data_IF_058462060139
#
_entry.id   IF_058462060139
#
_cell.length_a   1.000
_cell.length_b   1.000
_cell.length_c   1.000
_cell.angle_alpha   90.00
_cell.angle_beta   90.00
_cell.angle_gamma   90.00
#
_symmetry.space_group_name_H-M   'P 1'
#
loop_
_entity.id
_entity.type
_entity.pdbx_description
1 polymer ?
#
# COMPACT_ATOMS: atom_id res chain seq x y z
N UNK A 1 -21.03 -4.17 7.09
CA UNK A 1 -20.68 -4.69 5.95
C UNK A 1 -19.70 -5.91 5.58
N UNK A 2 -18.04 -5.75 6.15
CA UNK A 2 -17.54 -6.47 6.21
C UNK A 2 -17.70 -7.89 6.92
N UNK A 3 -18.53 -7.76 7.83
CA UNK A 3 -18.24 -9.27 8.74
C UNK A 3 -19.35 -9.78 8.04
N UNK A 4 -20.36 -9.30 7.51
CA UNK A 4 -21.36 -10.00 6.85
C UNK A 4 -20.58 -10.91 5.49
N UNK A 5 -19.63 -9.69 4.60
CA UNK A 5 -19.18 -10.10 3.75
C UNK A 5 -18.02 -12.07 3.76
N UNK A 6 -17.52 -11.75 5.06
CA UNK A 6 -16.59 -12.92 5.28
C UNK A 6 -17.60 -13.52 6.26
N UNK A 7 -18.79 -13.33 6.71
CA UNK A 7 -19.09 -14.76 7.05
C UNK A 7 -19.82 -15.58 5.94
N UNK A 8 -20.47 -14.77 4.83
CA UNK A 8 -21.06 -15.36 3.96
C UNK A 8 -20.12 -16.36 3.15
N UNK A 9 -18.92 -15.35 2.78
CA UNK A 9 -17.87 -16.13 2.04
C UNK A 9 -17.03 -17.92 2.39
N UNK A 10 -17.27 -17.44 4.10
CA UNK A 10 -16.60 -18.50 4.88
C UNK A 10 -17.43 -19.77 5.03
N UNK A 11 -18.93 -19.22 5.58
CA UNK A 11 -19.79 -19.85 5.63
C UNK A 11 -20.70 -20.86 4.88
N UNK A 12 -21.20 -19.64 4.33
CA UNK A 12 -22.02 -20.14 3.42
C UNK A 12 -21.67 -20.79 2.05
N UNK A 13 -20.28 -20.04 1.35
CA UNK A 13 -19.72 -20.33 0.32
C UNK A 13 -18.94 -21.66 0.64
N UNK A 14 -17.86 -21.83 2.00
CA UNK A 14 -16.88 -22.28 2.04
C UNK A 14 -15.92 -21.75 1.67
N UNK A 15 -15.52 -20.75 0.81
CA UNK A 15 -13.84 -20.44 0.81
C UNK A 15 -13.13 -20.21 2.08
N UNK A 16 -12.10 -20.89 1.82
CA UNK A 16 -10.73 -21.31 2.92
C UNK A 16 -9.47 -20.57 2.09
N UNK A 17 -9.27 -19.81 0.96
CA UNK A 17 -8.53 -19.50 0.66
C UNK A 17 -8.30 -18.01 0.25
N UNK A 18 -8.60 -17.48 1.31
CA UNK A 18 -8.93 -15.76 1.20
C UNK A 18 -8.07 -15.15 2.71
N UNK A 19 -7.50 -14.62 2.84
CA UNK A 19 -6.97 -13.56 3.33
C UNK A 19 -7.97 -12.38 3.78
N UNK A 20 -8.18 -11.85 4.81
CA UNK A 20 -8.76 -10.46 4.95
C UNK A 20 -8.32 -9.67 5.34
N UNK A 21 -7.83 -8.45 4.35
CA UNK A 21 -7.26 -6.92 4.90
C UNK A 21 -7.87 -6.18 5.10
N UNK A 22 -7.83 -5.81 5.96
CA UNK A 22 -8.69 -4.18 6.70
C UNK A 22 -8.41 -2.98 6.44
N UNK A 23 -8.62 -2.49 5.43
CA UNK A 23 -7.64 -1.53 4.94
C UNK A 23 -8.08 -0.44 4.46
N UNK A 24 -8.17 0.97 5.85
CA UNK A 24 -8.22 1.99 5.32
C UNK A 24 -8.09 3.04 4.82
N UNK A 25 -8.52 4.36 4.55
CA UNK A 25 -7.46 5.31 4.08
C UNK A 25 -6.52 5.57 5.79
N UNK A 26 -5.16 6.07 5.31
CA UNK A 26 -4.55 5.94 5.97
C UNK A 26 -4.39 7.83 7.27
N UNK A 27 -5.22 8.23 6.64
CA UNK A 27 -4.75 10.01 7.13
C UNK A 27 -5.29 9.80 8.24
N UNK A 28 -6.16 8.83 9.08
CA UNK A 28 -7.30 8.87 10.65
C UNK A 28 -6.38 8.91 11.33
N UNK A 29 -5.19 8.74 11.58
CA UNK A 29 -4.93 8.65 12.82
C UNK A 29 -5.29 7.09 13.67
N UNK A 30 -4.40 6.57 14.35
CA UNK A 30 -4.48 5.26 15.03
C UNK A 30 -6.09 5.10 15.52
N UNK A 31 -6.79 5.89 16.22
CA UNK A 31 -7.74 5.79 17.08
C UNK A 31 -9.23 5.78 16.03
N UNK A 32 -8.63 6.64 15.04
CA UNK A 32 -9.89 6.39 13.99
C UNK A 32 -9.65 5.33 12.72
N UNK A 33 -8.35 4.74 12.74
CA UNK A 33 -7.97 3.48 12.06
C UNK A 33 -9.42 2.45 12.87
N UNK A 34 -9.24 2.00 14.30
CA UNK A 34 -9.60 1.09 15.02
C UNK A 34 -11.11 1.38 15.54
N UNK A 35 -11.77 2.50 14.90
CA UNK A 35 -13.41 2.63 15.15
C UNK A 35 -13.88 1.95 14.27
N UNK A 36 -13.68 1.21 13.31
CA UNK A 36 -14.44 0.83 12.44
C UNK A 36 -13.53 -0.62 12.14
N UNK A 37 -12.85 -1.07 13.28
CA UNK A 37 -12.26 -2.59 13.10
C UNK A 37 -13.21 -3.37 13.26
N UNK A 38 -13.51 -4.16 12.57
CA UNK A 38 -14.13 -5.72 12.48
C UNK A 38 -14.00 -6.50 13.66
N UNK A 39 -12.91 -6.86 13.85
CA UNK A 39 -12.81 -7.64 15.61
C UNK A 39 -11.61 -8.50 14.81
N UNK A 40 -10.99 -8.78 15.66
CA UNK A 40 -9.56 -9.61 15.05
C UNK A 40 -9.97 -11.33 14.83
N UNK A 41 -11.28 -11.97 15.22
CA UNK A 41 -11.89 -12.91 14.47
C UNK A 41 -12.37 -12.99 12.50
N UNK A 42 -11.90 -10.80 12.40
CA UNK A 42 -12.65 -11.27 10.88
C UNK A 42 -11.45 -10.58 10.35
N UNK A 43 -10.02 -10.72 10.68
CA UNK A 43 -8.82 -9.70 10.13
C UNK A 43 -8.28 -10.75 10.12
N UNK A 44 -7.37 -10.57 9.04
CA UNK A 44 -6.24 -11.44 9.05
C UNK A 44 -4.49 -10.54 9.03
N UNK A 45 -4.89 -9.14 8.03
CA UNK A 45 -3.66 -8.44 7.35
C UNK A 45 -4.79 -7.31 7.81
N UNK A 46 -3.66 -5.99 8.83
CA UNK A 46 -4.01 -5.08 9.00
C UNK A 46 -3.15 -3.66 7.50
N UNK A 47 -4.09 -3.02 6.82
CA UNK A 47 -3.23 -2.59 5.69
C UNK A 47 -3.51 -0.94 5.77
N UNK A 48 -3.10 -0.32 4.94
CA UNK A 48 -3.26 1.41 4.85
C UNK A 48 -3.46 1.67 3.19
N UNK A 49 -4.14 2.63 3.17
CA UNK A 49 -3.96 3.25 1.57
C UNK A 49 -3.33 4.90 2.21
N UNK A 50 -2.84 5.05 1.26
CA UNK A 50 -1.88 6.42 1.12
C UNK A 50 -1.18 6.61 -0.14
N UNK A 51 -1.66 7.44 -0.90
CA UNK A 51 -0.96 7.92 -2.18
C UNK A 51 -0.04 9.13 -2.23
N UNK A 52 1.00 9.25 -2.77
CA UNK A 52 1.94 10.38 -3.15
C UNK A 52 1.02 11.44 -4.34
N UNK A 53 1.18 12.62 -3.81
CA UNK A 53 0.98 13.45 -4.56
C UNK A 53 2.36 14.77 -5.37
N UNK A 54 2.07 15.21 -6.61
CA UNK A 54 2.99 15.73 -6.95
C UNK A 54 2.53 17.49 -6.05
N UNK A 55 3.49 18.10 -5.37
CA UNK A 55 3.04 19.59 -4.97
C UNK A 55 3.76 20.78 -5.34
N UNK A 56 3.23 21.26 -6.39
CA UNK A 56 3.59 22.77 -7.21
C UNK A 56 4.86 22.21 -7.67
N UNK A 57 5.22 20.96 -8.14
CA UNK A 57 5.92 20.59 -9.39
C UNK A 57 7.33 20.42 -8.49
N UNK A 58 7.43 20.14 -7.30
CA UNK A 58 8.17 20.23 -6.57
C UNK A 58 8.43 18.36 -5.65
N UNK A 59 9.30 17.62 -6.62
CA UNK A 59 9.66 16.54 -6.50
C UNK A 59 9.93 16.32 -4.49
N UNK A 60 11.11 16.97 -4.53
CA UNK A 60 11.43 16.59 -3.12
C UNK A 60 10.31 17.21 -1.99
N UNK A 61 10.19 18.21 -2.15
CA UNK A 61 8.99 18.39 -0.97
C UNK A 61 7.56 17.67 -1.09
N UNK A 62 7.65 16.76 -2.17
CA UNK A 62 6.45 16.04 -2.39
C UNK A 62 6.48 14.75 -1.79
N UNK A 63 8.07 13.94 -2.00
CA UNK A 63 8.51 13.24 -1.61
C UNK A 63 8.75 13.16 0.53
N UNK A 64 9.09 14.36 0.72
CA UNK A 64 9.54 14.40 1.98
C UNK A 64 7.67 14.50 2.99
N UNK A 65 6.68 15.19 2.32
CA UNK A 65 5.43 15.03 2.59
C UNK A 65 4.67 13.44 2.87
N UNK A 66 5.13 12.80 1.75
CA UNK A 66 4.71 11.49 1.57
C UNK A 66 5.48 10.51 2.80
N UNK A 67 6.40 10.70 2.71
CA UNK A 67 7.67 10.12 3.50
C UNK A 67 7.17 10.37 5.30
N UNK A 68 6.71 11.19 5.56
CA UNK A 68 6.22 12.17 6.87
C UNK A 68 4.68 11.49 7.29
N UNK A 69 4.07 11.38 6.08
CA UNK A 69 2.67 10.40 6.25
C UNK A 69 2.70 9.25 6.75
N UNK A 70 3.43 8.52 5.46
CA UNK A 70 3.74 7.13 5.75
C UNK A 70 4.28 6.22 6.41
N UNK A 71 5.42 6.75 7.26
CA UNK A 71 6.28 6.63 8.54
C UNK A 71 5.13 6.62 9.50
N UNK A 72 4.76 7.90 9.66
CA UNK A 72 3.82 7.90 10.51
C UNK A 72 2.51 7.15 11.02
N UNK A 73 1.85 6.16 9.88
CA UNK A 73 1.10 5.33 9.57
C UNK A 73 1.52 3.78 9.88
N UNK A 74 2.57 3.55 9.25
CA UNK A 74 3.30 2.40 9.22
C UNK A 74 4.06 1.82 10.92
N UNK A 75 4.18 3.33 11.62
CA UNK A 75 4.48 3.10 12.68
C UNK A 75 3.52 2.74 13.74
N UNK A 76 2.07 3.64 13.74
CA UNK A 76 1.11 2.97 14.47
C UNK A 76 0.59 1.98 14.15
N UNK A 77 0.56 1.47 12.43
CA UNK A 77 -0.09 -0.12 11.85
C UNK A 77 1.02 -0.88 12.52
N UNK A 78 2.81 -0.89 13.31
CA UNK A 78 3.13 -1.94 13.40
C UNK A 78 2.91 -2.19 15.12
N UNK A 79 2.61 -1.01 15.78
CA UNK A 79 2.11 -1.48 17.54
C UNK A 79 1.01 -1.88 17.18
N UNK A 80 -0.15 -1.64 16.23
CA UNK A 80 -1.59 -2.35 15.63
C UNK A 80 -1.28 -4.06 15.71
N UNK A 81 -0.25 -4.47 14.52
CA UNK A 81 -0.11 -5.23 14.13
C UNK A 81 0.44 -6.17 15.86
N UNK A 82 1.23 -5.67 16.10
CA UNK A 82 1.87 -6.43 17.35
C UNK A 82 0.55 -6.43 18.39
N UNK A 83 0.08 -5.80 18.52
CA UNK A 83 -1.06 -5.83 19.37
C UNK A 83 -2.36 -6.86 18.98
N UNK A 84 -2.52 -7.12 18.38
CA UNK A 84 -4.12 -7.34 17.58
C UNK A 84 -2.93 -8.80 17.08
N UNK A 85 -2.07 -9.49 17.12
CA UNK A 85 -1.13 -10.43 16.58
C UNK A 85 -1.65 -10.18 14.78
N UNK A 86 -1.59 -9.84 14.06
CA UNK A 86 -1.63 -9.45 12.29
C UNK A 86 -1.13 -9.34 11.22
N UNK A 87 -0.51 -9.61 10.49
CA UNK A 87 0.38 -9.39 9.29
C UNK A 87 -0.08 -7.77 9.30
N UNK A 88 0.76 -7.13 8.49
CA UNK A 88 0.59 -5.87 8.23
C UNK A 88 1.55 -5.57 6.82
N UNK A 89 0.57 -4.60 5.85
CA UNK A 89 0.65 -4.22 4.85
C UNK A 89 0.66 -3.11 3.98
N UNK A 90 1.17 -2.42 2.97
CA UNK A 90 0.66 -1.30 2.49
C UNK A 90 -0.47 -1.22 1.69
N UNK A 91 -1.59 -1.76 1.43
CA UNK A 91 -2.59 -2.09 0.35
C UNK A 91 -2.66 -1.60 -0.70
N UNK A 92 -2.29 0.14 -0.25
CA UNK A 92 -2.50 0.83 -1.64
C UNK A 92 -1.54 1.74 -1.75
N UNK A 93 -0.79 2.10 -2.76
CA UNK A 93 0.13 3.44 -2.81
C UNK A 93 -0.17 3.45 -4.50
N UNK A 94 0.51 4.55 -4.55
CA UNK A 94 1.10 5.34 -6.21
C UNK A 94 1.43 6.81 -6.13
N UNK A 95 1.83 6.95 -7.38
CA UNK A 95 1.82 8.28 -7.61
C UNK A 95 1.29 8.61 -8.69
N UNK A 96 0.28 9.17 -8.87
CA UNK A 96 -0.57 9.23 -10.06
C UNK A 96 0.33 9.89 -11.23
N UNK A 97 0.17 9.11 -12.65
CA UNK A 97 0.85 10.11 -13.38
C UNK A 97 2.84 9.42 -13.59
N UNK A 98 3.47 9.08 -12.21
CA UNK A 98 4.43 9.24 -12.37
C UNK A 98 5.35 9.81 -12.67
N UNK A 99 5.18 11.16 -12.20
CA UNK A 99 6.17 12.77 -12.13
C UNK A 99 7.30 12.65 -11.20
N UNK A 100 7.42 11.36 -10.84
CA UNK A 100 8.64 12.15 -10.00
C UNK A 100 9.50 10.25 -10.87
N UNK A 101 10.82 11.01 -11.45
CA UNK A 101 11.50 9.92 -12.11
C UNK A 101 12.02 9.11 -11.43
N UNK A 102 11.98 9.01 -10.21
CA UNK A 102 12.80 8.01 -9.16
C UNK A 102 11.97 7.86 -7.77
N UNK A 103 10.64 7.60 -8.26
CA UNK A 103 9.76 7.54 -7.31
C UNK A 103 9.99 5.65 -7.07
N UNK A 104 9.95 5.23 -7.31
CA UNK A 104 10.76 3.81 -6.99
C UNK A 104 11.42 3.49 -6.04
N UNK A 105 12.48 3.52 -6.11
CA UNK A 105 13.98 3.65 -5.74
C UNK A 105 14.31 4.46 -4.73
N UNK A 106 13.49 6.26 -5.07
CA UNK A 106 14.10 7.28 -3.99
C UNK A 106 12.93 7.97 -3.41
N UNK A 107 11.76 7.22 -3.77
CA UNK A 107 10.16 7.71 -2.61
C UNK A 107 9.89 6.07 -2.51
N UNK A 108 9.07 5.12 -2.29
CA UNK A 108 8.52 4.20 -2.42
C UNK A 108 9.43 3.07 -1.49
N UNK A 109 10.78 2.79 -1.76
CA UNK A 109 11.56 1.94 -1.17
C UNK A 109 11.97 2.30 0.54
N UNK A 110 12.76 4.37 0.12
CA UNK A 110 13.00 4.07 1.46
C UNK A 110 12.42 4.39 2.70
N UNK A 111 10.63 4.55 2.43
CA UNK A 111 9.88 4.64 3.56
C UNK A 111 9.04 3.38 4.02
N UNK A 112 9.69 2.04 3.15
CA UNK A 112 8.75 0.73 2.93
C UNK A 112 10.30 0.01 3.60
N UNK A 113 11.48 0.02 3.35
CA UNK A 113 12.74 -0.61 3.67
C UNK A 113 12.74 -1.63 5.38
N UNK A 114 12.52 -0.40 6.13
CA UNK A 114 12.31 -0.15 7.25
C UNK A 114 11.34 -1.21 8.11
N UNK A 115 10.42 -1.46 7.55
CA UNK A 115 8.79 -2.11 8.12
C UNK A 115 9.01 -3.41 7.67
N UNK A 116 7.97 -3.78 8.41
CA UNK A 116 7.81 -5.70 8.45
C UNK A 116 6.46 -6.07 7.70
N UNK A 117 6.41 -5.18 6.54
CA UNK A 117 5.05 -4.96 5.59
C UNK A 117 5.02 -6.48 4.34
N UNK A 118 4.02 -7.53 4.50
CA UNK A 118 3.78 -8.50 3.57
C UNK A 118 3.92 -8.20 2.37
N UNK A 119 3.05 -7.63 2.12
CA UNK A 119 3.30 -6.95 0.63
C UNK A 119 2.82 -5.16 0.50
N UNK A 120 3.10 -4.45 -0.98
CA UNK A 120 2.68 -2.87 -0.78
C UNK A 120 2.41 -3.57 -2.42
N UNK A 121 0.83 -2.95 -2.46
CA UNK A 121 0.38 -2.81 -4.01
C UNK A 121 -0.12 -1.21 -4.54
N UNK A 122 0.52 -1.32 -5.70
CA UNK A 122 0.52 0.23 -6.23
C UNK A 122 -0.97 -0.02 -7.28
N UNK A 123 -1.30 0.85 -7.07
CA UNK A 123 -2.81 1.26 -7.88
C UNK A 123 -2.62 1.04 -9.29
N UNK A 124 -3.60 0.48 -9.92
CA UNK A 124 -3.75 0.35 -11.37
C UNK A 124 -3.77 1.18 -12.54
N UNK A 125 -3.44 0.95 -13.32
CA UNK A 125 -3.16 1.59 -14.64
C UNK A 125 -4.58 1.64 -15.46
N UNK A 126 -5.22 2.43 -15.61
CA UNK A 126 -6.54 3.00 -16.49
C UNK A 126 -6.22 2.44 -17.79
N UNK A 127 -7.22 1.95 -18.14
CA UNK A 127 -7.34 1.63 -19.79
C UNK A 127 -8.17 3.13 -20.47
N UNK A 128 -9.35 3.34 -20.02
CA UNK A 128 -10.45 4.47 -20.56
C UNK A 128 -10.04 5.51 -20.03
N UNK A 129 -8.62 6.27 -19.05
CA UNK A 129 -9.01 7.62 -18.22
C UNK A 129 -7.62 7.78 -18.81
N UNK A 130 -6.93 8.48 -20.12
CA UNK A 130 -5.28 8.86 -20.04
C UNK A 130 -4.85 9.63 -18.80
N UNK A 131 -3.72 9.48 -18.13
CA UNK A 131 -3.31 10.03 -17.22
C UNK A 131 -3.43 9.14 -15.78
N UNK A 132 -4.08 8.24 -15.73
CA UNK A 132 -4.54 7.38 -14.60
C UNK A 132 -4.06 6.09 -14.54
N UNK A 133 -2.68 6.25 -14.01
CA UNK A 133 -1.28 5.15 -14.20
C UNK A 133 -0.46 5.44 -13.27
N UNK A 134 -0.05 4.44 -12.36
CA UNK A 134 0.61 4.28 -11.11
C UNK A 134 1.80 3.41 -11.61
N UNK A 135 1.70 2.60 -11.99
CA UNK A 135 3.14 1.63 -12.58
C UNK A 135 3.52 1.91 -13.89
N UNK A 136 4.87 1.33 -13.83
CA UNK A 136 5.42 1.72 -15.45
C UNK A 136 5.51 0.44 -16.20
N UNK A 137 5.39 0.71 -17.56
CA UNK A 137 5.17 -0.01 -18.65
C UNK A 137 6.71 -0.06 -19.81
N UNK A 138 6.64 -1.10 -20.21
CA UNK A 138 7.71 -0.89 -21.10
C UNK A 138 7.71 -0.24 -22.26
N UNK A 139 8.63 1.07 -22.64
CA UNK A 139 8.97 1.84 -23.20
C UNK A 139 8.44 3.02 -22.75
N UNK A 140 7.79 3.42 -21.35
CA UNK A 140 7.49 4.90 -20.56
C UNK A 140 9.05 5.13 -20.00
N UNK A 141 8.86 6.42 -19.84
CA UNK A 141 10.26 7.42 -20.05
C UNK A 141 10.76 6.80 -18.59
N UNK A 142 10.64 6.63 -17.68
CA UNK A 142 10.83 5.89 -16.30
C UNK A 142 10.88 4.69 -15.97
N UNK A 143 10.69 3.62 -17.07
CA UNK A 143 10.66 2.05 -16.56
C UNK A 143 11.43 1.80 -16.24
N UNK A 144 12.72 2.16 -16.61
CA UNK A 144 14.38 1.61 -15.90
C UNK A 144 14.35 2.30 -14.43
N UNK A 145 13.51 2.90 -13.26
CA UNK A 145 13.70 3.32 -12.19
C UNK A 145 12.76 2.26 -11.58
N UNK A 146 11.59 1.43 -12.16
CA UNK A 146 10.90 0.29 -11.47
C UNK A 146 11.85 -0.53 -11.77
N UNK A 147 12.20 -1.03 -12.62
CA UNK A 147 13.05 -2.16 -12.72
C UNK A 147 14.45 -2.32 -12.23
N UNK A 148 14.78 -1.27 -11.72
CA UNK A 148 16.21 -0.69 -10.69
C UNK A 148 15.34 -1.51 -9.21
N UNK A 149 13.87 -0.57 -8.77
CA UNK A 149 13.47 -1.23 -7.67
C UNK A 149 13.19 -2.70 -7.69
N UNK A 150 12.56 -3.45 -9.18
CA UNK A 150 12.44 -4.81 -8.59
C UNK A 150 13.93 -5.75 -8.56
N UNK A 151 14.63 -5.38 -8.54
CA UNK A 151 16.45 -6.07 -8.97
C UNK A 151 16.80 -5.48 -6.91
N UNK A 152 16.10 -4.79 -6.41
CA UNK A 152 16.43 -4.85 -4.95
C UNK A 152 16.51 -6.47 -4.18
N UNK A 153 17.26 -6.70 -2.87
CA UNK A 153 17.09 -8.15 -2.68
C UNK A 153 16.04 -7.98 -1.77
N UNK A 154 15.82 -7.17 -1.41
CA UNK A 154 14.51 -6.63 -0.61
C UNK A 154 12.84 -6.67 -0.87
N UNK A 155 12.80 -6.78 -2.30
CA UNK A 155 11.89 -6.52 -3.16
C UNK A 155 11.52 -8.16 -3.94
N UNK A 156 10.45 -8.61 -4.20
CA UNK A 156 10.26 -9.83 -4.15
C UNK A 156 8.79 -9.62 -5.27
N UNK A 157 9.19 -9.41 -6.56
CA UNK A 157 7.84 -9.94 -7.32
C UNK A 157 7.99 -11.40 -7.82
N UNK A 158 6.77 -12.09 -8.11
CA UNK A 158 6.44 -13.09 -8.44
C UNK A 158 7.22 -13.48 -10.25
N UNK A 159 7.80 -14.86 -10.08
CA UNK A 159 8.83 -14.97 -10.98
C UNK A 159 7.63 -15.05 -12.45
N UNK A 160 7.84 -15.24 -13.56
CA UNK A 160 6.71 -16.11 -14.85
C UNK A 160 6.98 -17.04 -14.94
#
# INVERSE_FOLDING_TARGET
LYRLTRLYCTKERGLTNILWCYSPNGDAGPENYMSRYPGDEFVDILGIDTYAGLRDNNVEASRAFFWEAVKSQLTYLTVLSNDHHKLMCFSETGLEGLGDPHWWTETLEPVIRDYSISYVLTWRNAHDQPGHFYAAWEGFEHADDMKAFSELDSIVFLDE
#
